data_IF_237448253913
#
_entry.id   IF_237448253913
#
_cell.length_a   1.000
_cell.length_b   1.000
_cell.length_c   1.000
_cell.angle_alpha   90.00
_cell.angle_beta   90.00
_cell.angle_gamma   90.00
#
_symmetry.space_group_name_H-M   'P 1'
#
loop_
_entity.id
_entity.type
_entity.pdbx_description
1 polymer ?
#
# COMPACT_ATOMS: atom_id res chain seq x y z
N UNK A 1 7.66 0.84 18.82
CA UNK A 1 7.54 0.95 17.73
C UNK A 1 7.53 2.33 17.27
N UNK A 2 8.18 2.58 16.13
CA UNK A 2 8.66 4.23 15.40
C UNK A 2 7.38 4.64 15.19
N UNK A 3 6.83 5.78 15.40
CA UNK A 3 5.46 6.38 15.00
C UNK A 3 6.39 7.12 13.52
N UNK A 4 5.69 6.91 12.55
CA UNK A 4 6.53 7.12 10.99
C UNK A 4 5.70 7.86 10.29
N UNK A 5 5.11 9.36 10.03
CA UNK A 5 4.34 9.59 9.16
C UNK A 5 5.00 9.57 7.55
N UNK A 6 4.53 8.96 6.75
CA UNK A 6 4.44 9.10 5.31
C UNK A 6 3.80 9.82 4.46
N UNK A 7 4.32 10.38 3.25
CA UNK A 7 3.24 11.13 2.25
C UNK A 7 3.85 10.48 0.62
N UNK A 8 2.85 10.23 0.28
CA UNK A 8 3.26 9.60 -1.35
C UNK A 8 2.48 10.39 -2.52
N UNK A 9 3.45 10.88 -3.37
CA UNK A 9 2.46 11.52 -4.73
C UNK A 9 2.79 10.34 -6.03
N UNK A 10 1.76 10.33 -7.09
CA UNK A 10 1.98 9.87 -8.37
C UNK A 10 2.75 10.87 -9.00
N UNK A 11 4.17 10.85 -9.49
CA UNK A 11 4.85 11.65 -10.55
C UNK A 11 4.61 10.55 -11.99
N UNK A 12 5.13 11.69 -12.89
CA UNK A 12 5.50 11.29 -14.15
C UNK A 12 4.24 10.47 -15.07
N UNK A 13 4.44 9.09 -14.99
CA UNK A 13 3.89 8.20 -16.24
C UNK A 13 2.96 7.48 -14.64
N UNK A 14 3.26 7.46 -13.59
CA UNK A 14 2.75 7.16 -12.41
C UNK A 14 1.70 7.57 -12.01
N UNK A 15 0.56 8.98 -12.93
CA UNK A 15 -0.30 9.50 -12.57
C UNK A 15 -1.78 8.55 -13.59
N UNK A 16 -1.07 8.13 -14.43
CA UNK A 16 -1.89 7.11 -15.14
C UNK A 16 -2.27 5.87 -14.75
N UNK A 17 -1.45 5.45 -13.59
CA UNK A 17 -1.99 3.88 -13.82
C UNK A 17 -3.08 3.83 -12.59
N UNK A 18 -3.83 2.73 -12.31
CA UNK A 18 -5.35 2.84 -12.04
C UNK A 18 -5.05 2.38 -10.56
N UNK A 19 -6.08 2.98 -10.07
CA UNK A 19 -5.90 3.06 -8.19
C UNK A 19 -5.90 1.38 -7.68
N UNK A 20 -6.56 0.31 -8.65
CA UNK A 20 -6.20 -0.91 -8.43
C UNK A 20 -4.99 -1.36 -8.41
N UNK A 21 -4.15 -0.70 -9.52
CA UNK A 21 -2.58 -1.08 -9.64
C UNK A 21 -1.69 -0.52 -8.56
N UNK A 22 -2.47 0.69 -8.32
CA UNK A 22 -2.02 1.27 -6.72
C UNK A 22 -1.63 0.77 -5.98
N UNK A 23 -2.86 -0.14 -5.34
CA UNK A 23 -3.19 -1.00 -4.21
C UNK A 23 -2.12 -1.93 -4.53
N UNK A 24 -2.17 -2.95 -5.58
CA UNK A 24 -1.33 -3.92 -6.49
C UNK A 24 0.61 -3.68 -5.75
N UNK A 25 0.83 -2.29 -5.79
CA UNK A 25 2.17 -2.08 -5.78
C UNK A 25 2.27 -2.03 -4.53
N UNK A 26 1.47 -1.05 -3.99
CA UNK A 26 1.68 -0.61 -2.52
C UNK A 26 1.69 -1.84 -1.23
N UNK A 27 1.10 -3.12 -1.74
CA UNK A 27 1.30 -4.71 -1.02
C UNK A 27 2.30 -4.81 -1.48
N UNK A 28 2.64 -5.15 -2.71
CA UNK A 28 3.43 -5.62 -2.75
C UNK A 28 5.16 -4.90 -2.03
N UNK A 29 5.06 -3.65 -2.49
CA UNK A 29 6.37 -2.96 -1.98
C UNK A 29 6.51 -3.02 -0.57
N UNK A 30 5.00 -3.33 0.46
CA UNK A 30 5.33 -3.16 1.72
C UNK A 30 5.82 -4.82 2.41
N UNK A 31 5.62 -5.95 1.14
CA UNK A 31 5.51 -7.41 1.45
C UNK A 31 7.48 -7.57 0.85
N UNK A 32 7.94 -6.65 0.42
CA UNK A 32 9.34 -6.89 -0.06
C UNK A 32 9.86 -5.90 0.74
N UNK A 33 9.50 -4.98 1.35
CA UNK A 33 10.45 -4.02 2.75
C UNK A 33 10.35 -4.55 3.81
N UNK A 34 9.82 -6.15 4.16
CA UNK A 34 10.05 -6.89 5.17
C UNK A 34 9.30 -6.03 6.84
N UNK A 35 8.43 -4.96 6.45
CA UNK A 35 8.14 -3.68 7.46
C UNK A 35 6.82 -4.77 8.25
N UNK A 36 6.86 -4.81 9.25
CA UNK A 36 5.50 -5.30 9.97
C UNK A 36 4.21 -4.52 9.83
N UNK A 37 3.84 -5.52 8.99
CA UNK A 37 1.98 -5.01 8.85
C UNK A 37 1.32 -5.68 9.10
N UNK A 38 -0.20 -5.02 9.83
CA UNK A 38 -1.79 -5.72 9.89
C UNK A 38 -1.85 -6.53 8.64
N UNK A 39 -2.33 -7.57 9.07
CA UNK A 39 -3.56 -8.17 7.90
C UNK A 39 -4.74 -8.60 8.59
N UNK A 40 -5.68 -8.42 7.52
CA UNK A 40 -7.30 -8.89 7.70
C UNK A 40 -7.19 -10.40 8.65
N UNK A 41 -8.27 -10.58 9.44
CA UNK A 41 -8.35 -12.02 10.41
C UNK A 41 -9.36 -12.39 9.70
N UNK A 42 -9.22 -12.17 8.14
CA UNK A 42 -10.67 -13.46 7.82
C UNK A 42 -9.97 -14.99 7.00
N UNK A 43 -10.42 -15.78 6.19
CA UNK A 43 -9.56 -16.90 5.76
C UNK A 43 -8.90 -16.60 4.42
N UNK A 44 -9.02 -15.62 4.13
CA UNK A 44 -7.78 -14.65 3.03
C UNK A 44 -7.53 -13.46 3.48
N UNK A 45 -6.17 -13.46 4.20
CA UNK A 45 -5.86 -12.81 4.53
C UNK A 45 -4.73 -11.44 3.92
N UNK A 46 -5.54 -10.13 3.71
CA UNK A 46 -4.61 -9.24 3.16
C UNK A 46 -3.91 -8.07 3.66
N UNK A 47 -2.59 -7.72 3.03
CA UNK A 47 -2.47 -6.39 3.81
C UNK A 47 -3.44 -5.66 4.24
N UNK A 48 -3.71 -4.54 5.21
CA UNK A 48 -4.61 -3.85 5.50
C UNK A 48 -4.10 -2.39 5.32
N UNK A 49 -3.99 -2.29 4.07
CA UNK A 49 -3.72 -0.46 3.72
C UNK A 49 -4.85 -0.26 3.35
N UNK A 50 -4.92 0.95 3.34
CA UNK A 50 -6.22 2.08 2.65
C UNK A 50 -5.40 2.97 1.92
N UNK A 51 -6.13 3.44 1.16
CA UNK A 51 -5.33 4.78 0.19
C UNK A 51 -6.42 5.38 -0.40
N UNK A 52 -7.03 6.32 0.22
CA UNK A 52 -7.98 7.04 -0.24
C UNK A 52 -8.49 7.26 -2.06
N UNK A 53 -9.28 7.09 -2.72
CA UNK A 53 -9.58 7.88 -4.20
C UNK A 53 -9.01 9.69 -4.03
N UNK A 54 -8.19 9.82 -4.73
CA UNK A 54 -7.95 11.25 -4.87
C UNK A 54 -8.22 11.61 -6.47
#
# INVERSE_FOLDING_TARGET
MIPVRATFEKRRRAKYISHLDLMRCMQRAFKRAGVPIWYTEGFNPHAYLMFPLA
#
